data_IF_817930790611
#
_entry.id   IF_817930790611
#
_cell.length_a   1.000
_cell.length_b   1.000
_cell.length_c   1.000
_cell.angle_alpha   90.00
_cell.angle_beta   90.00
_cell.angle_gamma   90.00
#
_symmetry.space_group_name_H-M   'P 1'
#
loop_
_entity.id
_entity.type
_entity.pdbx_description
1 polymer ?
#
# COMPACT_ATOMS: atom_id res chain seq x y z
N UNK A 1 14.88 -6.35 6.17
CA UNK A 1 15.40 -4.70 5.78
C UNK A 1 14.88 -3.33 6.89
N UNK A 2 15.25 -2.27 6.55
CA UNK A 2 15.11 -1.52 6.90
C UNK A 2 13.42 -0.48 6.99
N UNK A 3 12.80 -0.47 7.58
CA UNK A 3 11.69 0.50 7.74
C UNK A 3 11.51 1.80 7.97
N UNK A 4 11.47 2.67 6.91
CA UNK A 4 11.11 4.21 7.12
C UNK A 4 9.73 4.42 7.28
N UNK A 5 9.77 5.90 8.08
CA UNK A 5 8.84 6.87 7.57
C UNK A 5 8.73 8.00 6.65
N UNK A 6 8.46 8.14 5.46
CA UNK A 6 8.82 9.23 4.76
C UNK A 6 8.07 10.73 5.47
N UNK A 7 8.62 11.78 5.17
CA UNK A 7 8.47 13.02 6.40
C UNK A 7 7.00 13.32 5.69
N UNK A 8 6.89 13.14 4.20
CA UNK A 8 5.54 13.60 3.63
C UNK A 8 5.33 12.94 2.49
N UNK A 9 4.22 13.29 1.81
CA UNK A 9 3.54 12.16 0.36
C UNK A 9 4.43 12.49 -0.73
N UNK A 10 4.99 13.84 -1.02
CA UNK A 10 6.07 13.97 -2.18
C UNK A 10 7.58 12.70 -1.90
N UNK A 11 7.92 12.84 -0.95
CA UNK A 11 9.05 11.93 -0.67
C UNK A 11 8.61 10.83 -0.73
N UNK A 12 7.11 10.28 -0.23
CA UNK A 12 6.67 8.54 -0.13
C UNK A 12 6.53 8.26 -1.38
N UNK A 13 6.07 9.09 -2.34
CA UNK A 13 5.62 8.70 -4.31
C UNK A 13 6.92 8.71 -4.75
N UNK A 14 7.91 10.11 -4.87
CA UNK A 14 9.41 9.72 -5.17
C UNK A 14 10.55 8.23 -5.07
N UNK A 15 9.88 7.84 -3.82
CA UNK A 15 10.93 6.44 -3.17
C UNK A 15 9.73 5.56 -3.74
N UNK A 16 8.53 5.27 -3.71
CA UNK A 16 7.52 4.36 -3.60
C UNK A 16 7.65 3.98 -5.45
N UNK A 17 7.81 5.23 -6.08
CA UNK A 17 7.37 5.18 -7.45
C UNK A 17 7.91 3.82 -8.38
N UNK A 18 9.30 3.17 -8.34
CA UNK A 18 9.32 2.44 -9.21
C UNK A 18 9.07 0.84 -8.78
N UNK A 19 8.75 0.84 -7.50
CA UNK A 19 7.84 -0.37 -6.60
C UNK A 19 6.28 -0.27 -7.11
N UNK A 20 6.03 0.86 -6.99
CA UNK A 20 4.02 1.09 -7.53
C UNK A 20 3.77 0.84 -8.96
N UNK A 21 4.38 1.47 -9.34
CA UNK A 21 4.77 1.45 -11.15
C UNK A 21 4.75 -0.05 -11.79
N UNK A 22 5.39 -0.84 -11.30
CA UNK A 22 5.46 -2.34 -11.73
C UNK A 22 4.54 -3.15 -11.62
N UNK A 23 3.88 -2.48 -11.02
CA UNK A 23 2.13 -3.41 -11.59
C UNK A 23 1.12 -2.32 -10.75
N UNK A 24 1.40 -1.10 -11.56
CA UNK A 24 0.32 -0.13 -11.14
C UNK A 24 -1.03 -0.37 -11.10
N UNK A 25 -1.58 -1.41 -11.43
CA UNK A 25 -3.25 -1.85 -11.42
C UNK A 25 -3.28 -2.67 -10.08
N UNK A 26 -2.09 -3.26 -9.65
CA UNK A 26 -2.40 -3.67 -8.65
C UNK A 26 -2.46 -2.75 -7.38
N UNK A 27 -1.31 -1.84 -7.86
CA UNK A 27 -0.97 -0.96 -6.51
C UNK A 27 -1.61 0.14 -6.75
N UNK A 28 -2.89 0.27 -7.59
CA UNK A 28 -3.71 1.73 -8.01
C UNK A 28 -4.15 2.57 -6.91
N UNK A 29 -4.61 2.01 -5.52
CA UNK A 29 -5.10 2.58 -4.65
C UNK A 29 -4.14 3.24 -3.96
N UNK A 30 -3.36 2.38 -3.60
CA UNK A 30 -2.00 3.32 -2.31
C UNK A 30 -1.23 4.37 -3.37
N UNK A 31 -1.17 4.01 -4.46
CA UNK A 31 -0.41 5.26 -5.61
C UNK A 31 -2.15 6.76 -5.28
N UNK A 32 -2.96 6.08 -5.74
CA UNK A 32 -4.24 7.21 -5.77
C UNK A 32 -4.27 8.14 -4.55
N UNK A 33 -4.41 7.20 -3.39
CA UNK A 33 -4.62 7.76 -1.99
C UNK A 33 -2.50 8.93 -1.83
N UNK A 34 -2.00 8.25 -2.09
CA UNK A 34 -0.48 8.78 -2.01
C UNK A 34 -0.96 10.38 -2.67
N UNK A 35 -1.09 10.05 -3.89
CA UNK A 35 -1.02 11.11 -4.80
C UNK A 35 -1.97 12.53 -4.40
N UNK A 36 -3.31 11.42 -3.85
CA UNK A 36 -4.27 12.85 -3.28
C UNK A 36 -3.61 13.36 -1.97
N UNK A 37 -3.18 12.41 -1.69
CA UNK A 37 -2.61 13.11 0.18
C UNK A 37 -1.11 14.55 -0.18
N UNK A 38 -0.26 14.45 -1.58
CA UNK A 38 0.26 15.19 -2.20
C UNK A 38 -0.32 16.32 -2.82
N UNK A 39 -1.13 16.00 -3.78
CA UNK A 39 -2.16 17.31 -4.11
C UNK A 39 -3.16 18.20 -3.55
N UNK A 40 -3.50 17.33 -2.50
CA UNK A 40 -4.75 18.26 -1.94
C UNK A 40 -4.45 17.94 -0.25
N UNK A 41 -3.20 18.64 0.43
CA UNK A 41 -3.12 18.64 1.54
C UNK A 41 -3.85 19.10 1.97
N UNK A 42 -4.59 18.36 3.57
CA UNK A 42 -5.97 18.44 4.55
C UNK A 42 -7.36 17.89 4.26
N UNK A 43 -7.15 16.71 2.79
CA UNK A 43 -8.19 15.90 2.75
C UNK A 43 -8.74 15.14 3.28
N UNK A 44 -7.55 14.30 3.86
CA UNK A 44 -7.44 13.55 5.02
C UNK A 44 -7.14 14.33 5.89
N UNK A 45 -7.68 14.05 7.51
CA UNK A 45 -7.26 14.98 9.03
C UNK A 45 -6.34 13.98 9.31
N UNK A 46 -5.24 13.03 9.06
CA UNK A 46 -4.06 12.10 9.49
C UNK A 46 -3.96 11.19 8.57
N UNK A 47 -2.58 10.91 8.26
CA UNK A 47 -1.86 9.92 7.56
C UNK A 47 -0.59 9.61 7.87
N UNK A 48 -0.52 8.38 7.20
CA UNK A 48 0.68 7.71 7.94
C UNK A 48 1.18 6.38 6.58
N UNK A 49 2.87 7.12 6.69
CA UNK A 49 3.81 6.52 5.50
C UNK A 49 4.41 5.76 5.77
N UNK A 50 4.95 4.69 5.30
CA UNK A 50 6.10 3.48 5.29
C UNK A 50 6.41 2.92 3.82
N UNK A 51 7.56 3.07 4.10
CA UNK A 51 8.64 2.38 3.33
C UNK A 51 9.69 1.30 3.62
N UNK A 52 9.66 0.19 2.97
CA UNK A 52 10.73 -0.67 3.57
C UNK A 52 11.35 -1.01 2.43
N UNK A 53 12.90 -1.05 2.93
CA UNK A 53 14.41 -0.48 2.27
C UNK A 53 15.12 -1.81 2.33
N UNK A 54 15.19 -2.51 0.99
CA UNK A 54 16.42 -3.58 0.60
C UNK A 54 17.37 -3.02 0.07
N UNK A 55 17.84 -2.20 1.08
CA UNK A 55 19.32 -1.02 -0.07
C UNK A 55 18.59 -0.28 -0.06
N UNK A 56 18.96 0.13 -1.64
CA UNK A 56 18.21 1.03 -2.14
C UNK A 56 16.95 1.22 -3.02
N UNK A 57 16.75 -0.12 -2.76
CA UNK A 57 15.20 -0.47 -3.47
C UNK A 57 14.45 -0.31 -2.44
N UNK A 58 13.18 0.04 -2.76
CA UNK A 58 11.70 0.16 -1.88
C UNK A 58 11.22 -1.60 -2.32
N UNK A 59 11.10 -2.11 -1.47
CA UNK A 59 10.20 -3.56 -1.27
C UNK A 59 8.87 -3.62 -1.06
N UNK A 60 8.65 -2.69 0.15
CA UNK A 60 7.26 -2.82 0.35
C UNK A 60 7.09 -1.06 0.75
N UNK A 61 5.89 -0.97 0.44
CA UNK A 61 5.07 0.27 0.91
C UNK A 61 3.61 0.25 1.26
N UNK A 62 3.46 1.90 2.40
CA UNK A 62 2.25 1.42 3.18
C UNK A 62 1.72 2.91 3.34
N UNK A 63 0.31 3.01 3.22
CA UNK A 63 -0.31 4.03 3.80
C UNK A 63 -1.18 4.16 4.22
N UNK A 64 -1.69 4.81 5.46
CA UNK A 64 -3.03 4.79 6.32
C UNK A 64 -3.72 5.95 6.45
N UNK A 65 -4.59 5.98 6.32
CA UNK A 65 -5.42 7.60 6.69
C UNK A 65 -6.78 7.30 7.30
N UNK A 66 -6.12 6.87 8.28
CA UNK A 66 -7.49 7.28 9.53
C UNK A 66 -8.58 7.65 9.75
N UNK A 67 -9.74 6.68 9.77
CA UNK A 67 -10.01 5.06 10.32
C UNK A 67 -10.25 4.16 9.56
N UNK A 68 -9.41 4.76 8.14
CA UNK A 68 -9.08 3.66 7.32
C UNK A 68 -8.40 2.51 7.77
N UNK A 69 -8.60 1.82 6.42
CA UNK A 69 -7.57 0.23 6.31
C UNK A 69 -6.47 0.84 6.04
N UNK A 70 -4.79 -0.10 6.31
CA UNK A 70 -3.58 0.28 6.11
C UNK A 70 -3.55 -0.71 4.49
N UNK A 71 -3.38 0.62 3.13
CA UNK A 71 -3.42 -0.14 2.29
C UNK A 71 -1.70 -0.66 2.36
N UNK A 72 -1.47 -1.36 1.64
CA UNK A 72 -0.41 -1.91 1.54
C UNK A 72 0.36 -2.47 -0.39
N UNK A 73 1.24 -2.62 -0.54
CA UNK A 73 2.08 -2.63 -1.99
C UNK A 73 3.44 -3.22 -1.73
N UNK A 74 4.06 -4.18 -2.40
CA UNK A 74 5.39 -5.14 -1.91
C UNK A 74 5.30 -6.51 -2.11
N UNK A 75 6.35 -6.95 -1.29
CA UNK A 75 5.96 -8.71 -1.56
C UNK A 75 6.99 -9.31 -0.31
N UNK A 76 6.43 -10.57 0.06
CA UNK A 76 6.99 -11.23 0.81
C UNK A 76 7.58 -10.62 1.65
N UNK A 77 9.08 -11.09 2.26
CA UNK A 77 9.23 -10.72 3.82
C UNK A 77 9.26 -9.33 4.10
N UNK A 78 9.35 -8.16 3.25
CA UNK A 78 9.79 -6.83 3.63
C UNK A 78 8.01 -6.47 3.81
N UNK A 79 6.91 -7.45 3.44
CA UNK A 79 5.54 -6.85 4.30
C UNK A 79 5.50 -7.78 6.03
N UNK A 80 6.22 -8.90 6.26
CA UNK A 80 6.75 -9.31 7.70
C UNK A 80 7.27 -7.96 8.35
N UNK A 81 8.21 -7.52 7.64
CA UNK A 81 9.46 -6.18 8.65
C UNK A 81 8.36 -5.26 8.75
N UNK A 82 7.63 -4.74 7.51
CA UNK A 82 6.31 -3.84 7.74
C UNK A 82 5.37 -4.03 9.21
N UNK A 83 5.19 -5.16 9.26
CA UNK A 83 3.88 -5.74 10.58
C UNK A 83 4.44 -5.70 11.61
N UNK A 84 5.44 -5.85 12.10
CA UNK A 84 6.37 -5.52 12.92
C UNK A 84 6.68 -4.33 13.37
N UNK A 85 6.97 -3.56 12.31
CA UNK A 85 6.99 -1.60 12.80
C UNK A 85 5.70 -0.98 13.25
N UNK A 86 4.71 -1.33 12.52
CA UNK A 86 3.20 -0.63 13.03
C UNK A 86 2.51 -1.11 14.23
N UNK A 87 3.06 -0.03 15.12
CA UNK A 87 2.77 0.07 16.49
C UNK A 87 0.96 0.27 16.79
N UNK A 88 0.27 0.75 15.66
CA UNK A 88 -0.57 1.28 15.65
C UNK A 88 -1.83 -0.19 15.69
N UNK A 89 -2.98 0.82 16.08
CA UNK A 89 -4.48 -1.16 15.88
C UNK A 89 -5.18 -0.30 14.54
N UNK A 90 -4.77 -1.40 13.86
CA UNK A 90 -5.35 -2.37 12.07
C UNK A 90 -6.79 -2.16 12.47
N UNK A 91 -7.57 -1.66 11.93
CA UNK A 91 -8.70 -2.07 11.52
C UNK A 91 -9.60 -3.25 10.59
N UNK A 92 -8.03 -3.15 10.36
CA UNK A 92 -7.70 -4.05 8.61
C UNK A 92 -6.74 -3.83 8.03
N UNK A 93 -6.77 -4.82 6.65
CA UNK A 93 -5.69 -4.35 5.61
C UNK A 93 -5.69 -4.71 4.27
N UNK A 94 -5.60 -3.95 3.44
CA UNK A 94 -6.03 -4.02 1.87
C UNK A 94 -4.56 -4.03 1.21
N UNK A 95 -4.85 -4.83 0.35
CA UNK A 95 -3.47 -4.84 -0.95
C UNK A 95 -4.17 -6.08 -2.08
N UNK A 96 -2.80 -6.62 -2.85
CA UNK A 96 -3.66 -7.80 -3.60
C UNK A 96 -2.72 -8.97 -3.14
N UNK A 97 -3.32 -10.10 -3.36
CA UNK A 97 -3.00 -11.51 -3.08
C UNK A 97 -1.70 -11.92 -3.79
N UNK A 98 -0.84 -12.14 -3.68
CA UNK A 98 -0.35 -12.63 -1.54
C UNK A 98 -0.19 -11.58 -1.03
N UNK A 99 0.19 -10.36 -1.38
CA UNK A 99 0.71 -9.29 -0.27
C UNK A 99 -0.18 -9.36 0.78
N UNK A 100 -1.63 -8.96 0.91
CA UNK A 100 -2.42 -8.81 1.95
C UNK A 100 -1.92 -10.29 2.62
N UNK A 101 -2.31 -11.08 2.32
CA UNK A 101 -2.34 -12.01 2.90
C UNK A 101 -0.94 -12.58 3.69
N UNK A 102 0.21 -12.35 3.07
CA UNK A 102 1.46 -11.93 3.54
C UNK A 102 1.65 -11.64 5.11
N UNK A 103 0.92 -10.03 4.92
CA UNK A 103 0.69 -9.54 6.06
C UNK A 103 -0.15 -9.50 6.73
N UNK A 104 -1.07 -10.37 6.64
CA UNK A 104 -2.07 -10.63 7.36
C UNK A 104 -1.62 -11.83 8.77
N UNK A 105 -0.78 -12.85 8.07
CA UNK A 105 -0.25 -13.87 8.58
C UNK A 105 1.11 -13.01 9.52
N UNK A 106 1.77 -12.06 9.30
CA UNK A 106 2.84 -11.57 9.91
C UNK A 106 2.15 -10.53 11.13
N UNK A 107 0.99 -10.09 10.71
CA UNK A 107 0.03 -8.97 11.57
C UNK A 107 -0.08 -9.65 13.01
N UNK A 108 -1.16 -10.59 12.84
CA UNK A 108 -1.63 -12.38 13.54
C UNK A 108 -0.58 -12.70 14.75
N UNK A 109 0.95 -12.86 14.18
CA UNK A 109 1.68 -13.93 14.82
C UNK A 109 2.77 -12.66 15.45
N UNK A 110 2.50 -11.07 15.07
CA UNK A 110 3.37 -9.88 15.81
C UNK A 110 2.28 -9.26 17.05
N UNK A 111 1.19 -9.13 16.55
CA UNK A 111 0.07 -8.17 17.59
C UNK A 111 -0.92 -9.59 18.71
N UNK A 112 -0.69 -10.75 17.79
CA UNK A 112 -1.73 -11.78 18.51
C UNK A 112 -3.33 -11.33 18.45
N UNK A 113 -3.88 -10.69 17.46
CA UNK A 113 -4.97 -10.44 16.84
C UNK A 113 -5.09 -11.61 15.56
N UNK A 114 -6.57 -11.48 15.29
CA UNK A 114 -6.85 -12.74 14.03
C UNK A 114 -7.61 -11.77 12.99
N UNK A 115 -6.94 -12.51 11.62
CA UNK A 115 -7.54 -11.79 10.78
C UNK A 115 -8.58 -12.65 9.88
N UNK A 116 -10.10 -11.93 8.87
CA UNK A 116 -10.76 -12.59 8.05
C UNK A 116 -10.47 -12.03 7.02
N UNK A 117 -10.93 -12.62 5.47
CA UNK A 117 -11.12 -12.20 4.68
C UNK A 117 -12.40 -11.58 4.66
N UNK A 118 -12.56 -10.16 4.61
CA UNK A 118 -13.95 -9.31 4.59
C UNK A 118 -14.50 -9.52 3.12
N UNK A 119 -13.77 -8.98 2.30
CA UNK A 119 -14.08 -8.92 0.84
C UNK A 119 -13.22 -9.23 -0.02
N UNK A 120 -13.04 -9.83 -1.74
CA UNK A 120 -12.26 -10.40 -2.25
C UNK A 120 -13.03 -9.58 -3.45
N UNK A 121 -12.46 -8.54 -4.34
CA UNK A 121 -12.93 -7.79 -5.21
C UNK A 121 -11.47 -7.53 -6.22
N UNK A 122 -11.79 -7.53 -7.57
CA UNK A 122 -10.93 -8.13 -8.85
C UNK A 122 -10.72 -6.28 -9.56
N UNK A 123 -9.60 -6.00 -9.74
CA UNK A 123 -8.71 -5.18 -10.26
C UNK A 123 -8.57 -5.26 -11.61
N UNK A 124 -8.95 -4.16 -12.64
CA UNK A 124 -9.27 -4.40 -14.10
C UNK A 124 -8.33 -3.08 -14.72
N UNK A 125 -7.30 -3.92 -15.17
CA UNK A 125 -6.06 -3.15 -16.09
C UNK A 125 -7.14 -2.96 -17.62
N UNK A 126 -6.96 -0.94 -17.75
CA UNK A 126 -6.78 -1.12 -19.71
C UNK A 126 -5.50 -1.48 -20.37
N UNK A 127 -5.85 -2.72 -21.10
CA UNK A 127 -4.28 -2.62 -21.93
C UNK A 127 -4.37 -2.48 -23.38
N UNK A 128 -6.18 -1.78 -23.74
CA UNK A 128 -6.39 -1.49 -25.02
C UNK A 128 -7.48 -0.95 -25.50
N UNK A 129 -7.28 0.31 -26.07
CA UNK A 129 -8.19 1.35 -26.07
C UNK A 129 -8.68 1.42 -27.34
N UNK A 130 -9.97 0.76 -28.21
CA UNK A 130 -10.09 0.84 -29.34
C UNK A 130 -11.10 1.98 -29.58
N UNK A 131 -11.00 3.18 -30.74
CA UNK A 131 -11.54 3.89 -31.32
C UNK A 131 -12.64 3.70 -31.58
N UNK A 132 -13.67 4.70 -31.51
CA UNK A 132 -14.82 4.61 -32.03
C UNK A 132 -15.02 4.77 -33.96
N UNK A 133 -15.47 3.61 -34.63
CA UNK A 133 -15.72 4.24 -36.00
C UNK A 133 -16.10 4.85 -36.21
N UNK A 134 -15.86 6.27 -36.41
CA UNK A 134 -16.78 7.45 -37.25
C UNK A 134 -18.10 6.84 -38.24
N UNK A 135 -18.90 7.46 -37.79
CA UNK A 135 -20.69 7.26 -38.44
C UNK A 135 -20.20 8.15 -39.37
#
# INVERSE_FOLDING_TARGET
MEVVRPANPAEFLERAEPLLLADEARHNLIFGVAGTLRDHPGHYPEHRLWLVLDGETVAAAAVRTPPQNIILAGAGPALEDLAREIDDELPGATGAVPEVEDFARAWEAHSGATSEAQRAQGIYALEELIQPTPV
#
